data_IF_604026791926
#
_entry.id   IF_604026791926
#
_cell.length_a   1.000
_cell.length_b   1.000
_cell.length_c   1.000
_cell.angle_alpha   90.00
_cell.angle_beta   90.00
_cell.angle_gamma   90.00
#
_symmetry.space_group_name_H-M   'P 1'
#
loop_
_entity.id
_entity.type
_entity.pdbx_description
1 polymer ?
#
# COMPACT_ATOMS: atom_id res chain seq x y z
N UNK A 1 -45.86 -54.06 42.37
CA UNK A 1 -44.57 -54.21 41.61
C UNK A 1 -44.39 -53.34 40.35
N UNK A 2 -43.75 -52.29 40.10
CA UNK A 2 -43.11 -51.54 39.45
C UNK A 2 -42.14 -50.56 39.20
N UNK A 3 -40.79 -50.26 39.41
CA UNK A 3 -40.29 -49.12 39.80
C UNK A 3 -40.59 -47.97 38.65
N UNK A 4 -40.14 -47.05 39.56
CA UNK A 4 -39.79 -45.82 38.49
C UNK A 4 -38.64 -44.71 38.69
N UNK A 5 -37.32 -44.85 38.48
CA UNK A 5 -36.36 -44.60 38.39
C UNK A 5 -36.64 -42.80 38.43
N UNK A 6 -36.09 -42.19 39.63
CA UNK A 6 -36.12 -41.03 39.42
C UNK A 6 -34.69 -40.57 39.73
N UNK A 7 -34.28 -39.73 38.46
CA UNK A 7 -32.43 -39.96 38.10
C UNK A 7 -32.15 -38.41 38.77
N UNK A 8 -30.78 -38.85 39.73
CA UNK A 8 -30.16 -37.91 40.20
C UNK A 8 -30.32 -36.30 39.43
N UNK A 9 -30.83 -35.78 39.67
CA UNK A 9 -29.94 -34.19 39.16
C UNK A 9 -28.81 -34.05 39.79
N UNK A 10 -27.76 -33.92 39.04
CA UNK A 10 -26.80 -33.53 39.37
C UNK A 10 -26.68 -31.42 39.19
N UNK A 11 -26.27 -31.48 40.52
CA UNK A 11 -26.22 -29.75 40.60
C UNK A 11 -24.61 -29.71 40.34
N UNK A 12 -25.06 -28.79 39.33
CA UNK A 12 -23.20 -28.29 38.71
C UNK A 12 -23.36 -26.97 39.77
N UNK A 13 -22.62 -27.08 40.99
CA UNK A 13 -22.25 -25.57 41.95
C UNK A 13 -20.66 -25.36 41.01
N UNK A 14 -20.57 -24.91 39.94
CA UNK A 14 -19.24 -23.97 39.90
C UNK A 14 -19.08 -22.54 40.05
N UNK A 15 -18.81 -22.82 41.41
CA UNK A 15 -18.74 -21.49 42.11
C UNK A 15 -17.32 -20.82 41.04
N UNK A 16 -17.94 -19.92 40.45
CA UNK A 16 -17.02 -18.75 39.12
C UNK A 16 -15.80 -18.32 40.12
N UNK A 17 -15.89 -18.09 41.58
CA UNK A 17 -14.58 -17.23 42.30
C UNK A 17 -13.70 -17.61 41.87
N UNK A 18 -12.70 -16.31 41.90
CA UNK A 18 -11.39 -17.21 42.09
C UNK A 18 -10.88 -17.44 42.74
N UNK A 19 -9.42 -18.17 43.33
CA UNK A 19 -9.33 -17.81 44.66
C UNK A 19 -8.62 -16.68 44.68
N UNK A 20 -8.09 -16.49 45.86
CA UNK A 20 -7.29 -15.29 46.34
C UNK A 20 -5.55 -15.88 45.90
N UNK A 21 -5.35 -15.06 44.86
CA UNK A 21 -3.82 -15.20 44.32
C UNK A 21 -4.41 -15.95 42.93
N UNK A 22 -5.72 -15.74 42.12
CA UNK A 22 -5.58 -16.48 41.10
C UNK A 22 -6.01 -14.86 40.19
N UNK A 23 -5.18 -15.18 39.02
CA UNK A 23 -5.71 -13.83 38.27
C UNK A 23 -7.23 -14.00 37.87
N UNK A 24 -7.67 -13.19 37.81
CA UNK A 24 -9.01 -12.68 37.45
C UNK A 24 -9.31 -13.07 35.84
N UNK A 25 -10.48 -14.05 35.22
CA UNK A 25 -9.98 -14.28 33.75
C UNK A 25 -10.10 -13.44 32.82
N UNK A 26 -10.93 -12.17 33.30
CA UNK A 26 -11.26 -11.07 32.43
C UNK A 26 -10.20 -10.46 32.40
N UNK A 27 -9.22 -10.36 32.90
CA UNK A 27 -7.60 -9.63 33.00
C UNK A 27 -6.50 -10.78 32.88
N UNK A 28 -6.76 -11.65 32.59
CA UNK A 28 -6.27 -12.89 31.79
C UNK A 28 -6.29 -12.75 30.43
N UNK A 29 -7.86 -12.72 29.91
CA UNK A 29 -8.43 -12.13 28.42
C UNK A 29 -7.97 -10.79 27.69
N UNK A 30 -7.95 -9.59 28.64
CA UNK A 30 -7.79 -8.51 28.59
C UNK A 30 -6.01 -8.65 27.69
N UNK A 31 -5.21 -8.98 29.15
CA UNK A 31 -3.96 -9.27 28.45
C UNK A 31 -3.87 -10.07 27.14
N UNK A 32 -4.12 -11.06 26.80
CA UNK A 32 -4.00 -12.09 25.88
C UNK A 32 -4.04 -11.40 24.45
N UNK A 33 -5.69 -10.50 24.52
CA UNK A 33 -6.05 -9.76 23.43
C UNK A 33 -4.99 -8.20 22.87
N UNK A 34 -4.79 -7.73 24.18
CA UNK A 34 -3.75 -6.91 23.76
C UNK A 34 -2.96 -7.09 23.32
N UNK A 35 -1.62 -8.59 23.97
CA UNK A 35 -1.02 -9.05 23.37
C UNK A 35 -0.54 -9.15 21.95
N UNK A 36 -1.98 -10.07 21.42
CA UNK A 36 -2.34 -10.49 20.17
C UNK A 36 -2.23 -8.80 19.47
N UNK A 37 -2.72 -8.06 19.98
CA UNK A 37 -2.79 -6.75 19.05
C UNK A 37 -1.76 -5.92 18.76
N UNK A 38 -0.70 -6.34 19.75
CA UNK A 38 0.70 -5.91 19.76
C UNK A 38 1.18 -6.95 18.89
N UNK A 39 1.51 -7.79 18.65
CA UNK A 39 1.70 -8.96 17.52
C UNK A 39 1.57 -8.49 16.37
N UNK A 40 0.21 -8.46 16.16
CA UNK A 40 -0.62 -8.54 14.91
C UNK A 40 0.09 -6.72 14.03
N UNK A 41 -0.02 -5.78 15.14
CA UNK A 41 0.62 -4.84 14.52
C UNK A 41 2.04 -4.50 14.24
N UNK A 42 3.11 -5.50 15.12
CA UNK A 42 4.28 -5.74 14.59
C UNK A 42 4.81 -6.48 13.54
N UNK A 43 4.19 -7.23 13.40
CA UNK A 43 3.97 -7.83 12.07
C UNK A 43 3.70 -7.24 10.95
N UNK A 44 2.76 -6.71 11.05
CA UNK A 44 2.17 -5.34 9.70
C UNK A 44 2.90 -4.51 9.41
N UNK A 45 3.34 -4.11 11.23
CA UNK A 45 5.01 -3.27 10.13
C UNK A 45 6.06 -3.64 9.83
N UNK A 46 6.17 -4.70 10.09
CA UNK A 46 7.46 -5.83 8.93
C UNK A 46 7.13 -5.84 7.92
N UNK A 47 5.75 -6.25 7.60
CA UNK A 47 5.19 -6.87 6.16
C UNK A 47 5.55 -5.36 5.62
N UNK A 48 4.79 -4.27 6.55
CA UNK A 48 4.77 -2.92 5.36
C UNK A 48 6.51 -2.80 5.02
N UNK A 49 7.64 -2.67 5.95
CA UNK A 49 8.63 -2.55 5.50
C UNK A 49 9.50 -3.62 4.69
N UNK A 50 9.01 -4.76 4.26
CA UNK A 50 9.48 -6.00 3.61
C UNK A 50 8.93 -5.54 2.26
N UNK A 51 7.73 -5.04 2.55
CA UNK A 51 6.64 -4.59 0.97
C UNK A 51 7.50 -3.54 0.40
N UNK A 52 8.02 -2.43 1.30
CA UNK A 52 8.72 -1.11 0.86
C UNK A 52 10.37 -1.20 0.19
N UNK A 53 11.32 -2.32 0.84
CA UNK A 53 12.44 -2.63 0.32
C UNK A 53 11.98 -3.64 -0.67
N UNK A 54 11.20 -4.46 -1.15
CA UNK A 54 10.92 -5.32 -1.88
C UNK A 54 10.89 -4.35 -3.59
N UNK A 55 9.55 -3.15 -2.51
CA UNK A 55 9.51 -2.16 -4.10
C UNK A 55 10.64 -1.22 -4.60
N UNK A 56 11.81 -1.19 -3.61
CA UNK A 56 12.61 -0.24 -3.66
C UNK A 56 14.06 -1.12 -4.69
N UNK A 57 14.05 -2.46 -4.73
CA UNK A 57 15.02 -2.94 -4.87
C UNK A 57 14.32 -3.22 -6.63
N UNK A 58 13.20 -3.53 -7.11
CA UNK A 58 12.56 -3.69 -8.23
C UNK A 58 12.64 -2.58 -8.92
N UNK A 59 12.38 -1.01 -8.24
CA UNK A 59 12.88 0.16 -8.60
C UNK A 59 14.11 0.32 -9.21
N UNK A 60 15.04 0.18 -8.98
CA UNK A 60 16.71 0.22 -8.82
C UNK A 60 16.79 -0.75 -10.18
N UNK A 61 16.00 -1.87 -10.31
CA UNK A 61 16.66 -2.74 -11.54
C UNK A 61 15.93 -2.20 -12.77
N UNK A 62 14.75 -1.60 -12.39
CA UNK A 62 14.00 -1.07 -13.47
C UNK A 62 14.43 0.80 -14.25
N UNK A 63 15.55 1.20 -12.87
CA UNK A 63 16.06 2.72 -13.59
C UNK A 63 16.58 3.42 -15.12
N UNK A 64 16.56 2.19 -15.81
CA UNK A 64 16.86 2.60 -16.93
C UNK A 64 15.81 2.35 -18.09
N UNK A 65 14.80 2.11 -17.62
CA UNK A 65 13.02 1.66 -18.44
C UNK A 65 13.24 2.94 -18.99
N UNK A 66 12.17 2.97 -20.35
CA UNK A 66 12.49 4.09 -21.51
C UNK A 66 10.87 4.01 -21.88
N UNK A 67 10.46 5.23 -21.72
CA UNK A 67 8.80 5.30 -22.75
C UNK A 67 9.21 4.24 -24.41
N UNK A 68 8.07 3.89 -24.29
CA UNK A 68 7.57 2.87 -25.69
C UNK A 68 6.20 3.08 -25.94
N UNK A 69 5.79 3.04 -27.16
CA UNK A 69 4.43 3.44 -28.07
C UNK A 69 3.94 2.04 -28.75
N UNK A 70 2.68 1.70 -28.66
CA UNK A 70 2.31 0.82 -29.37
C UNK A 70 0.75 1.51 -29.41
N UNK A 71 1.27 1.60 -31.09
CA UNK A 71 -0.59 1.96 -31.76
C UNK A 71 -0.46 3.56 -31.22
N UNK A 72 -1.18 4.25 -30.81
CA UNK A 72 -1.10 5.73 -30.61
C UNK A 72 -1.37 5.88 -28.39
N UNK A 73 -1.25 4.73 -28.19
CA UNK A 73 -1.11 4.78 -27.02
C UNK A 73 0.56 4.46 -26.53
N UNK A 74 1.11 5.33 -25.40
CA UNK A 74 2.49 4.81 -24.42
C UNK A 74 2.39 4.42 -23.39
N UNK A 75 3.83 3.15 -23.20
CA UNK A 75 3.85 2.32 -21.98
C UNK A 75 5.43 2.48 -21.62
N UNK A 76 5.80 2.14 -20.76
CA UNK A 76 7.37 1.47 -20.13
C UNK A 76 7.35 0.33 -20.32
N UNK A 77 8.66 0.21 -20.51
CA UNK A 77 9.43 -0.97 -21.17
C UNK A 77 11.38 -0.34 -20.35
N UNK A 78 11.87 -1.92 -20.10
CA UNK A 78 13.25 -1.99 -19.93
C UNK A 78 13.74 -3.35 -20.86
N UNK A 79 14.95 -2.67 -22.31
CA UNK A 79 15.32 -3.78 -23.21
C UNK A 79 13.32 -4.90 -23.77
N UNK A 80 13.13 -5.57 -23.81
CA UNK A 80 11.68 -6.33 -23.89
C UNK A 80 10.86 -6.26 -22.95
N UNK A 81 11.67 -6.21 -21.87
CA UNK A 81 10.33 -6.49 -20.71
C UNK A 81 9.39 -5.19 -20.83
N UNK A 82 8.21 -5.25 -20.96
CA UNK A 82 6.89 -4.65 -20.61
C UNK A 82 6.91 -4.26 -19.24
N UNK A 83 7.02 -3.31 -18.33
CA UNK A 83 7.05 -2.35 -17.29
C UNK A 83 5.37 -2.02 -17.17
N UNK A 84 5.44 -1.00 -17.86
CA UNK A 84 3.91 -0.38 -17.93
C UNK A 84 3.54 -0.46 -19.12
N UNK A 85 2.29 -1.38 -19.42
CA UNK A 85 1.13 -2.06 -20.66
C UNK A 85 1.52 -0.48 -21.26
N UNK A 86 0.74 -0.65 -22.83
CA UNK A 86 0.26 1.15 -23.69
C UNK A 86 -0.77 1.66 -23.13
N UNK A 87 -1.17 2.47 -22.33
CA UNK A 87 -2.23 2.84 -21.79
C UNK A 87 -2.46 4.79 -22.10
N UNK A 88 -1.04 5.04 -21.73
CA UNK A 88 -1.17 6.59 -21.48
C UNK A 88 -1.34 7.50 -22.91
N UNK A 89 -1.95 8.65 -23.00
CA UNK A 89 -1.61 9.58 -24.44
C UNK A 89 -0.01 9.43 -24.81
N UNK A 90 0.69 10.41 -24.14
CA UNK A 90 2.32 10.63 -24.02
C UNK A 90 2.74 9.91 -22.59
N UNK A 91 4.07 9.97 -22.50
CA UNK A 91 5.06 9.92 -21.53
C UNK A 91 6.65 10.14 -21.95
N UNK A 92 6.90 11.18 -21.11
CA UNK A 92 8.12 11.57 -21.09
C UNK A 92 9.08 10.58 -20.73
N UNK A 93 10.20 10.87 -20.91
CA UNK A 93 11.66 10.09 -20.38
C UNK A 93 11.86 10.24 -18.91
N UNK A 94 12.01 8.87 -18.60
CA UNK A 94 12.45 9.34 -16.76
C UNK A 94 13.56 10.19 -16.23
N UNK A 95 13.06 11.55 -15.24
CA UNK A 95 13.84 11.98 -14.50
C UNK A 95 13.62 11.57 -12.68
N UNK A 96 14.52 11.41 -12.57
CA UNK A 96 14.93 11.12 -10.94
C UNK A 96 14.28 9.94 -10.76
N UNK A 97 13.96 9.02 -11.27
CA UNK A 97 13.05 7.78 -10.92
C UNK A 97 11.57 7.63 -11.32
N UNK A 98 11.26 9.12 -12.32
CA UNK A 98 9.66 9.34 -11.95
C UNK A 98 9.65 9.59 -13.81
N UNK A 99 8.00 9.72 -13.82
CA UNK A 99 8.05 9.52 -15.50
C UNK A 99 6.77 10.83 -15.52
N UNK A 100 6.77 12.08 -16.18
CA UNK A 100 5.70 12.42 -16.42
C UNK A 100 4.47 11.59 -17.58
N UNK A 101 3.29 12.11 -17.22
CA UNK A 101 2.26 11.30 -17.95
C UNK A 101 1.01 11.81 -18.79
N UNK A 102 0.65 11.66 -19.66
CA UNK A 102 -0.40 12.29 -20.12
C UNK A 102 -1.43 11.95 -20.13
N UNK A 103 -2.74 11.86 -19.42
CA UNK A 103 -3.87 10.91 -19.45
C UNK A 103 -4.87 11.21 -20.62
N UNK A 104 -5.10 12.07 -20.46
CA UNK A 104 -6.23 13.00 -21.44
C UNK A 104 -5.24 14.70 -22.24
N UNK A 105 -5.71 14.89 -23.07
CA UNK A 105 -5.20 15.69 -23.47
C UNK A 105 -4.97 17.31 -22.27
N UNK A 106 -4.18 17.59 -22.15
CA UNK A 106 -3.63 18.37 -21.27
C UNK A 106 -4.00 18.28 -20.27
N UNK A 107 -3.61 16.89 -19.56
CA UNK A 107 -3.67 16.42 -18.16
C UNK A 107 -3.02 15.64 -18.19
N UNK A 108 -1.56 16.49 -17.25
CA UNK A 108 -0.68 15.97 -16.58
C UNK A 108 -0.45 15.15 -15.43
N UNK A 109 0.06 14.03 -14.87
CA UNK A 109 0.39 13.64 -13.79
C UNK A 109 1.89 13.08 -13.69
N UNK A 110 2.37 12.48 -12.59
CA UNK A 110 3.51 12.10 -12.43
C UNK A 110 3.22 10.36 -12.03
N UNK A 111 4.00 9.51 -12.59
CA UNK A 111 4.51 8.19 -11.87
C UNK A 111 5.55 7.81 -12.10
N UNK A 112 5.74 6.86 -10.63
CA UNK A 112 7.21 5.88 -10.34
C UNK A 112 7.20 4.79 -11.83
N UNK A 113 8.00 4.39 -12.26
CA UNK A 113 8.97 3.33 -12.80
C UNK A 113 8.12 2.16 -13.06
N UNK A 114 7.67 2.19 -12.18
CA UNK A 114 6.77 0.99 -11.53
C UNK A 114 5.30 1.32 -12.04
N UNK A 115 5.20 1.63 -12.79
CA UNK A 115 3.72 2.59 -12.65
C UNK A 115 3.02 3.01 -11.97
N UNK A 116 3.27 2.91 -10.68
CA UNK A 116 2.62 3.15 -9.99
C UNK A 116 2.31 5.22 -9.77
N UNK A 117 1.15 5.92 -9.60
CA UNK A 117 0.83 7.06 -9.91
C UNK A 117 1.08 7.87 -8.70
N UNK A 118 2.27 8.58 -8.53
CA UNK A 118 2.35 9.54 -7.84
C UNK A 118 1.56 10.68 -7.28
N UNK A 119 0.94 11.21 -8.67
CA UNK A 119 0.20 12.65 -8.87
C UNK A 119 -0.55 12.63 -9.80
N UNK A 120 -1.92 12.42 -9.25
CA UNK A 120 -2.97 12.34 -10.54
C UNK A 120 -2.73 13.37 -11.81
N UNK A 121 -3.23 13.24 -12.92
CA UNK A 121 -3.20 13.57 -13.85
C UNK A 121 -4.13 14.76 -13.94
N UNK A 122 -3.62 16.08 -13.74
CA UNK A 122 -4.65 17.39 -13.78
C UNK A 122 -4.22 18.68 -13.60
N UNK A 123 -2.92 18.14 -14.28
CA UNK A 123 -2.01 19.51 -14.72
C UNK A 123 -2.14 19.93 -16.02
N UNK A 124 -1.87 21.11 -16.90
CA UNK A 124 -1.85 21.05 -17.80
C UNK A 124 -0.06 21.16 -18.37
N UNK A 125 0.66 21.01 -17.52
CA UNK A 125 1.85 20.61 -17.63
C UNK A 125 2.83 20.58 -16.21
N UNK A 126 3.60 19.44 -16.47
CA UNK A 126 4.87 18.56 -15.50
C UNK A 126 6.03 18.38 -15.60
N UNK A 127 6.86 19.60 -15.27
CA UNK A 127 8.54 19.78 -15.06
C UNK A 127 9.20 18.54 -13.82
N UNK A 128 9.88 17.65 -14.22
CA UNK A 128 10.19 16.89 -12.95
C UNK A 128 11.88 17.08 -12.97
N UNK A 129 12.42 17.62 -11.74
CA UNK A 129 13.94 17.16 -11.83
C UNK A 129 15.04 16.49 -11.47
N UNK A 130 15.64 16.21 -11.41
CA UNK A 130 16.58 15.21 -11.07
C UNK A 130 16.53 14.71 -9.59
N UNK A 131 16.63 15.94 -8.80
CA UNK A 131 17.09 16.04 -7.25
C UNK A 131 15.09 15.49 -6.56
N UNK A 132 14.51 15.20 -8.08
CA UNK A 132 12.76 14.95 -7.14
C UNK A 132 11.76 16.07 -6.80
N UNK A 133 12.48 17.61 -7.27
CA UNK A 133 11.38 18.38 -6.99
C UNK A 133 10.62 18.68 -8.55
N UNK A 134 9.20 18.82 -8.16
CA UNK A 134 8.08 18.49 -9.35
C UNK A 134 7.35 19.80 -9.49
N UNK A 135 7.47 20.58 -10.50
CA UNK A 135 6.49 21.50 -10.67
C UNK A 135 5.44 21.52 -11.66
N UNK A 136 4.28 21.75 -10.90
CA UNK A 136 2.99 20.92 -11.43
C UNK A 136 2.11 22.68 -11.81
N UNK A 137 2.07 22.89 -13.17
CA UNK A 137 1.18 23.85 -13.85
C UNK A 137 -0.41 23.51 -13.62
N UNK A 138 -1.07 24.42 -13.29
CA UNK A 138 -2.46 23.77 -12.95
C UNK A 138 -2.95 24.89 -14.38
N UNK A 139 -2.71 26.29 -14.78
CA UNK A 139 -2.89 27.28 -15.50
C UNK A 139 -1.88 28.04 -15.93
N UNK A 140 -1.43 28.76 -17.19
CA UNK A 140 -0.49 29.25 -17.46
C UNK A 140 -0.20 30.42 -16.31
N UNK A 141 0.96 30.43 -16.17
CA UNK A 141 1.08 31.34 -14.40
C UNK A 141 0.93 30.86 -13.26
N UNK A 142 0.31 29.86 -13.27
CA UNK A 142 0.04 29.00 -11.47
C UNK A 142 0.35 27.98 -11.35
N UNK A 143 2.22 27.99 -10.89
CA UNK A 143 2.63 26.70 -10.97
C UNK A 143 2.52 26.71 -9.52
N UNK A 144 2.43 24.93 -8.78
CA UNK A 144 2.73 24.69 -7.49
C UNK A 144 4.04 23.74 -7.15
N UNK A 145 4.55 23.72 -6.52
CA UNK A 145 5.94 22.36 -6.67
C UNK A 145 5.85 22.11 -5.51
N UNK A 146 6.13 20.79 -5.62
CA UNK A 146 6.11 19.42 -4.47
C UNK A 146 7.30 18.64 -4.46
N UNK A 147 7.64 18.25 -3.47
CA UNK A 147 9.10 17.08 -3.32
C UNK A 147 8.41 15.89 -3.48
N UNK A 148 8.85 14.58 -4.49
CA UNK A 148 8.54 13.70 -4.19
C UNK A 148 9.55 12.22 -3.58
#
# INVERSE_FOLDING_TARGET
GKETEKGTRKRYIASNLPAPGEEDFDTAIKKLKAEAGQRAAENARKRQQDEEAKRQRRLEEIREALPYRMGMKWGLKLGECIIVPPKYRKILPPVGGYCAFEENACQWGVMALDGKVVVEARYQEVNIEPDGTVYLTVIPGKVKTIQL
#
